data_IF_152309287075
#
_entry.id   IF_152309287075
#
_cell.length_a   1.000
_cell.length_b   1.000
_cell.length_c   1.000
_cell.angle_alpha   90.00
_cell.angle_beta   90.00
_cell.angle_gamma   90.00
#
_symmetry.space_group_name_H-M   'P 1'
#
loop_
_entity.id
_entity.type
_entity.pdbx_description
1 polymer ?
#
# COMPACT_ATOMS: atom_id res chain seq x y z
N UNK A 1 -26.32 5.48 0.59
CA UNK A 1 -25.02 4.99 0.30
C UNK A 1 -23.83 6.52 0.81
N UNK A 2 -22.86 5.35 1.54
CA UNK A 2 -22.00 6.68 2.01
C UNK A 2 -20.80 7.02 1.20
N UNK A 3 -20.70 8.52 1.36
CA UNK A 3 -19.62 9.04 -0.01
C UNK A 3 -18.64 8.23 -0.18
N UNK A 4 -17.99 7.22 1.33
CA UNK A 4 -17.19 6.94 0.96
C UNK A 4 -16.87 5.53 0.19
N UNK A 5 -18.31 4.98 0.17
CA UNK A 5 -18.49 3.68 -0.35
C UNK A 5 -19.05 4.13 -1.90
N UNK A 6 -19.30 5.32 -2.41
CA UNK A 6 -19.72 5.69 -3.81
C UNK A 6 -18.45 6.05 -4.43
N UNK A 7 -17.09 6.58 -3.35
CA UNK A 7 -15.84 6.87 -3.52
C UNK A 7 -14.98 5.56 -3.99
N UNK A 8 -15.22 4.53 -3.23
CA UNK A 8 -14.40 3.26 -3.47
C UNK A 8 -14.99 2.52 -4.46
N UNK A 9 -15.65 2.30 -4.67
CA UNK A 9 -16.82 1.49 -6.14
C UNK A 9 -16.70 2.40 -7.25
N UNK A 10 -16.07 3.87 -7.16
CA UNK A 10 -16.05 4.33 -8.08
C UNK A 10 -14.57 4.40 -8.74
N UNK A 11 -13.39 3.98 -7.33
CA UNK A 11 -11.91 4.05 -7.34
C UNK A 11 -11.25 2.75 -8.18
N UNK A 12 -12.29 1.77 -7.72
CA UNK A 12 -11.67 -0.17 -7.73
C UNK A 12 -12.52 -0.25 -9.16
N UNK A 13 -13.24 0.04 -9.60
CA UNK A 13 -14.17 0.08 -11.01
C UNK A 13 -13.17 0.70 -11.48
N UNK A 14 -12.97 2.05 -11.97
CA UNK A 14 -11.59 2.83 -12.93
C UNK A 14 -10.81 2.29 -13.06
N UNK A 15 -9.98 1.26 -11.59
CA UNK A 15 -8.79 0.77 -11.93
C UNK A 15 -8.41 -0.29 -12.37
N UNK A 16 -9.43 -1.21 -12.52
CA UNK A 16 -9.77 -2.90 -12.62
C UNK A 16 -8.70 -3.29 -13.73
N UNK A 17 -8.90 -2.66 -14.70
CA UNK A 17 -7.70 -2.58 -15.52
C UNK A 17 -6.11 -2.55 -15.65
N UNK A 18 -5.84 -2.38 -14.39
CA UNK A 18 -4.89 -1.98 -13.88
C UNK A 18 -4.04 -2.21 -13.76
N UNK A 19 -2.47 -2.60 -13.45
CA UNK A 19 -1.53 -3.42 -12.71
C UNK A 19 -0.91 -3.42 -11.24
N UNK A 20 -1.95 -3.56 -10.32
CA UNK A 20 -1.96 -2.96 -8.92
C UNK A 20 -2.49 -4.59 -8.25
N UNK A 21 -2.11 -4.62 -6.72
CA UNK A 21 -2.93 -5.20 -5.83
C UNK A 21 -3.19 -4.59 -4.62
N UNK A 22 -3.92 -5.27 -3.99
CA UNK A 22 -4.31 -4.21 -2.80
C UNK A 22 -3.54 -5.23 -1.60
N UNK A 23 -3.26 -4.39 -0.43
CA UNK A 23 -2.68 -5.41 0.79
C UNK A 23 -3.08 -5.13 2.58
N UNK A 24 -3.17 -5.86 2.88
CA UNK A 24 -3.92 -6.01 4.40
C UNK A 24 -5.04 -5.49 3.85
N UNK A 25 -6.14 -5.75 2.79
CA UNK A 25 -7.19 -5.61 2.43
C UNK A 25 -8.37 -6.79 2.69
N UNK A 26 -8.37 -6.50 4.41
CA UNK A 26 -9.22 -7.36 5.22
C UNK A 26 -11.01 -7.16 5.08
N UNK A 27 -11.51 -6.40 4.18
CA UNK A 27 -13.11 -5.88 4.18
C UNK A 27 -13.52 -6.92 3.14
N UNK A 28 -14.85 -7.25 3.57
CA UNK A 28 -15.63 -8.65 2.59
C UNK A 28 -16.72 -8.03 1.57
N UNK A 29 -17.04 -6.65 2.18
CA UNK A 29 -17.74 -5.62 1.31
C UNK A 29 -16.86 -3.78 1.52
N UNK A 30 -17.44 -3.29 0.14
CA UNK A 30 -16.76 -1.88 0.38
C UNK A 30 -18.03 -1.28 1.43
N UNK A 31 -18.67 -1.37 1.85
CA UNK A 31 -19.86 -0.89 2.81
C UNK A 31 -18.87 -1.21 4.05
N UNK A 32 -18.52 -2.54 4.32
CA UNK A 32 -17.70 -2.53 5.45
C UNK A 32 -15.93 -2.42 5.80
N UNK A 33 -15.63 -1.46 4.71
CA UNK A 33 -14.34 -1.33 4.41
C UNK A 33 -13.92 0.29 5.54
N UNK A 34 -13.47 -0.30 6.18
CA UNK A 34 -13.50 1.00 7.60
C UNK A 34 -11.93 1.61 7.41
N UNK A 35 -11.33 0.60 6.43
CA UNK A 35 -9.61 1.15 6.74
C UNK A 35 -9.68 2.77 6.14
N UNK A 36 -8.75 3.33 7.48
CA UNK A 36 -8.60 4.58 7.39
C UNK A 36 -7.50 4.73 5.62
N UNK A 37 -6.38 3.80 5.70
CA UNK A 37 -5.49 3.65 4.72
C UNK A 37 -5.65 2.41 3.75
N UNK A 38 -5.73 2.47 2.77
CA UNK A 38 -5.69 1.79 1.55
C UNK A 38 -4.22 1.40 0.96
N UNK A 39 -3.28 0.18 1.17
CA UNK A 39 -2.07 0.13 0.99
C UNK A 39 -2.37 -0.83 -0.80
N UNK A 40 -1.75 -0.65 -1.44
CA UNK A 40 -1.53 -0.97 -2.51
C UNK A 40 -0.66 -1.13 -3.52
N UNK A 41 0.45 -2.30 -3.95
CA UNK A 41 1.02 -2.51 -4.70
C UNK A 41 0.77 -1.84 -5.90
N UNK A 42 1.66 -1.03 -7.29
CA UNK A 42 1.15 -1.08 -8.01
C UNK A 42 2.62 -1.09 -9.24
N UNK A 43 2.34 -1.04 -10.68
CA UNK A 43 3.21 -0.86 -11.45
C UNK A 43 3.75 0.28 -11.64
N UNK A 44 5.14 0.32 -11.72
CA UNK A 44 5.60 1.76 -11.62
C UNK A 44 4.92 2.92 -12.99
N UNK A 45 4.79 2.37 -14.16
CA UNK A 45 3.93 2.89 -15.37
C UNK A 45 2.49 3.30 -15.06
N UNK A 46 2.02 2.90 -14.02
CA UNK A 46 0.21 2.61 -14.07
C UNK A 46 0.05 3.63 -12.76
N UNK A 47 1.16 4.51 -12.20
CA UNK A 47 0.79 5.26 -10.98
C UNK A 47 0.11 6.50 -11.19
N UNK A 48 0.64 7.42 -13.00
CA UNK A 48 -0.36 7.99 -13.25
C UNK A 48 -1.43 8.05 -13.67
N UNK A 49 -2.02 7.16 -13.99
CA UNK A 49 -3.25 6.31 -14.49
C UNK A 49 -4.30 6.48 -12.99
N UNK A 50 -3.66 5.81 -12.18
CA UNK A 50 -4.61 5.97 -10.34
C UNK A 50 -4.48 7.20 -10.39
N UNK A 51 -3.51 8.22 -10.14
CA UNK A 51 -3.56 9.77 -9.69
C UNK A 51 -4.58 9.91 -10.71
N UNK A 52 -4.60 9.73 -11.71
CA UNK A 52 -5.60 10.71 -12.86
C UNK A 52 -7.08 9.87 -12.41
N UNK A 53 -7.27 8.96 -12.30
CA UNK A 53 -8.58 8.46 -11.58
C UNK A 53 -8.85 8.80 -10.79
N UNK A 54 -7.92 9.75 -9.52
CA UNK A 54 -8.38 10.40 -8.41
C UNK A 54 -9.04 11.52 -8.66
N UNK A 55 -8.02 12.42 -9.41
CA UNK A 55 -8.02 13.76 -9.38
C UNK A 55 -8.93 13.89 -10.13
N UNK A 56 -10.20 12.88 -11.08
CA UNK A 56 -11.05 13.38 -11.70
C UNK A 56 -12.76 12.65 -10.91
N UNK A 57 -12.46 12.12 -9.81
CA UNK A 57 -13.26 11.42 -8.97
C UNK A 57 -14.06 12.69 -8.38
N UNK A 58 -15.29 12.47 -8.61
CA UNK A 58 -16.40 13.81 -8.01
C UNK A 58 -16.65 13.79 -6.92
N UNK A 59 -16.38 12.78 -6.32
CA UNK A 59 -16.69 12.27 -4.55
C UNK A 59 -15.39 13.02 -3.51
N UNK A 60 -14.26 13.79 -4.10
CA UNK A 60 -13.56 14.37 -3.31
C UNK A 60 -13.33 15.75 -3.46
N UNK A 61 -13.32 16.41 -2.19
CA UNK A 61 -12.82 17.81 -2.01
C UNK A 61 -11.87 17.97 -2.02
N UNK A 62 -10.72 17.31 -1.70
CA UNK A 62 -9.46 17.85 -1.42
C UNK A 62 -8.26 16.89 -1.89
N UNK A 63 -7.41 16.90 -3.01
CA UNK A 63 -6.09 16.13 -2.73
C UNK A 63 -4.93 16.54 -2.10
N UNK A 64 -4.14 15.65 -1.38
CA UNK A 64 -2.81 16.17 -1.04
C UNK A 64 -1.70 15.06 -1.14
N UNK A 65 -0.72 15.31 -2.31
CA UNK A 65 -0.21 14.01 -2.57
C UNK A 65 1.22 14.45 -2.24
N UNK A 66 1.97 13.04 -1.96
CA UNK A 66 3.23 13.19 -1.31
C UNK A 66 4.02 11.80 -1.95
N UNK A 67 4.84 12.36 -2.64
CA UNK A 67 5.69 11.42 -3.20
C UNK A 67 7.08 11.06 -2.34
N UNK A 68 7.34 9.84 -2.38
CA UNK A 68 8.97 9.68 -1.89
C UNK A 68 9.20 8.26 -2.83
N UNK A 69 10.60 7.90 -2.83
CA UNK A 69 11.02 7.08 -4.01
C UNK A 69 9.89 5.74 -4.68
N UNK A 70 9.69 5.23 -3.40
CA UNK A 70 9.05 3.76 -3.24
C UNK A 70 7.39 4.07 -3.20
N UNK A 71 7.17 4.78 -2.80
CA UNK A 71 6.25 5.29 -2.08
C UNK A 71 5.23 6.27 -2.34
N UNK A 72 3.93 6.61 -3.13
CA UNK A 72 3.27 8.00 -2.91
C UNK A 72 2.37 7.75 -1.98
N UNK A 73 1.96 8.83 -1.18
CA UNK A 73 0.82 8.97 0.08
C UNK A 73 -0.12 10.24 -1.02
N UNK A 74 -1.50 9.30 -0.84
CA UNK A 74 -2.81 10.32 -1.30
C UNK A 74 -3.44 10.17 -0.03
N UNK A 75 -3.47 11.59 0.06
CA UNK A 75 -4.29 12.10 1.27
C UNK A 75 -5.62 12.54 1.08
N UNK A 76 -6.82 12.19 1.12
CA UNK A 76 -8.07 12.20 0.08
C UNK A 76 -8.78 12.94 1.31
N UNK A 77 -9.90 13.83 1.51
CA UNK A 77 -10.75 14.78 1.97
C UNK A 77 -12.03 14.39 0.92
N UNK A 78 -13.11 13.23 1.29
CA UNK A 78 -14.43 13.24 0.65
C UNK A 78 -14.91 14.67 0.53
N UNK A 79 -15.75 14.90 -0.03
CA UNK A 79 -17.44 16.00 0.20
C UNK A 79 -17.69 15.88 1.79
N UNK A 80 -18.20 15.39 1.98
CA UNK A 80 -18.77 15.01 3.85
C UNK A 80 -17.68 15.42 4.99
N UNK A 81 -16.24 15.43 4.25
CA UNK A 81 -15.06 16.00 5.49
C UNK A 81 -14.13 14.41 5.79
N UNK A 82 -14.80 13.39 5.42
CA UNK A 82 -14.13 12.47 5.84
C UNK A 82 -13.03 11.91 5.60
N UNK A 83 -11.75 11.40 5.68
CA UNK A 83 -10.59 11.39 5.53
C UNK A 83 -10.25 9.96 5.21
N UNK A 84 -9.33 9.90 3.73
CA UNK A 84 -8.86 8.01 3.35
C UNK A 84 -7.96 8.69 2.60
N UNK A 85 -6.65 7.74 3.28
CA UNK A 85 -5.05 7.30 2.69
C UNK A 85 -5.44 6.16 1.49
N UNK A 86 -4.81 6.75 0.46
CA UNK A 86 -3.88 5.76 -0.52
C UNK A 86 -3.03 5.79 -0.59
N UNK A 87 -1.78 4.73 0.03
CA UNK A 87 -0.49 4.45 -0.47
C UNK A 87 -0.19 3.23 -1.60
N UNK A 88 0.40 4.48 -2.66
CA UNK A 88 0.88 3.48 -3.61
C UNK A 88 2.52 2.96 -3.97
N UNK A 89 2.45 1.75 -3.50
CA UNK A 89 4.04 1.17 -3.61
C UNK A 89 4.01 0.43 -4.55
N UNK A 90 5.60 1.46 -5.07
CA UNK A 90 6.05 0.51 -6.26
C UNK A 90 7.17 -0.15 -5.89
N UNK A 91 7.73 -0.06 -4.83
CA UNK A 91 8.85 -1.03 -4.78
C UNK A 91 8.47 -1.14 -3.00
N UNK A 92 8.82 -2.65 -2.43
CA UNK A 92 8.70 -2.62 -0.80
C UNK A 92 10.25 -2.51 -0.11
N UNK A 93 10.30 -1.42 -0.04
CA UNK A 93 12.05 -1.07 0.64
C UNK A 93 11.72 -0.37 1.35
N UNK A 94 12.30 -0.57 3.07
CA UNK A 94 12.78 0.23 3.99
C UNK A 94 13.78 0.38 4.07
N UNK A 95 13.96 1.53 4.74
CA UNK A 95 15.52 2.07 5.28
C UNK A 95 17.01 1.29 4.27
N UNK A 96 16.24 1.85 2.82
CA UNK A 96 17.32 1.11 1.61
C UNK A 96 17.61 -0.99 1.41
N UNK A 97 16.29 -1.29 2.49
CA UNK A 97 16.26 -2.77 2.37
C UNK A 97 14.75 -3.17 1.49
N UNK A 98 14.92 -3.96 0.62
CA UNK A 98 14.49 -4.14 -0.23
C UNK A 98 14.02 -5.68 0.21
N UNK A 99 12.74 -5.95 1.00
CA UNK A 99 12.22 -6.92 1.60
C UNK A 99 11.18 -7.99 0.66
N UNK A 100 10.15 -7.90 -0.36
CA UNK A 100 9.54 -8.02 -0.76
C UNK A 100 9.56 -7.87 -2.22
N UNK A 101 9.62 -8.91 -3.19
CA UNK A 101 10.33 -8.33 -4.77
C UNK A 101 8.72 -7.96 -5.48
N UNK A 102 8.43 -6.72 -5.64
CA UNK A 102 7.09 -6.38 -5.90
C UNK A 102 6.37 -7.32 -6.95
N UNK A 103 7.05 -7.72 -8.45
CA UNK A 103 6.90 -8.29 -9.89
C UNK A 103 6.24 -9.41 -9.35
N UNK A 104 6.54 -10.17 -8.40
CA UNK A 104 5.72 -11.09 -7.87
C UNK A 104 4.62 -11.12 -7.44
N UNK A 105 4.32 -10.32 -6.57
CA UNK A 105 3.14 -10.04 -5.91
C UNK A 105 1.99 -9.15 -7.09
N UNK A 106 2.13 -8.49 -8.05
CA UNK A 106 1.67 -8.34 -9.06
C UNK A 106 1.39 -9.37 -9.94
N UNK A 107 2.19 -10.14 -9.98
CA UNK A 107 2.19 -11.49 -11.07
C UNK A 107 1.50 -12.25 -10.82
N UNK A 108 1.42 -12.34 -9.45
CA UNK A 108 0.53 -13.65 -8.64
C UNK A 108 -0.74 -12.79 -7.34
N UNK A 109 -1.12 -11.68 -8.24
CA UNK A 109 -2.35 -10.99 -7.58
C UNK A 109 -3.75 -11.69 -8.18
N UNK A 110 -4.77 -11.87 -7.02
CA UNK A 110 -6.08 -12.77 -7.38
C UNK A 110 -7.09 -11.49 -7.26
N UNK A 111 -8.15 -11.76 -8.26
CA UNK A 111 -9.58 -10.87 -7.94
C UNK A 111 -10.47 -11.70 -6.39
N UNK A 112 -10.96 -10.56 -5.39
CA UNK A 112 -11.13 -11.09 -4.54
C UNK A 112 -13.13 -11.05 -4.38
N UNK A 113 -14.13 -11.49 -3.75
CA UNK A 113 -15.61 -11.28 -4.53
C UNK A 113 -15.99 -9.83 -4.65
N UNK A 114 -14.96 -9.00 -4.25
CA UNK A 114 -15.50 -7.78 -4.90
C UNK A 114 -14.74 -6.96 -5.79
N UNK A 115 -14.50 -7.82 -7.00
CA UNK A 115 -13.65 -7.81 -8.27
C UNK A 115 -12.43 -6.40 -7.86
N UNK A 116 -11.90 -6.76 -6.80
CA UNK A 116 -10.67 -5.41 -6.09
C UNK A 116 -9.35 -6.67 -6.56
N UNK A 117 -8.46 -6.21 -7.35
CA UNK A 117 -6.84 -6.91 -6.62
C UNK A 117 -6.46 -7.04 -6.02
N UNK A 118 -6.29 -7.97 -4.98
CA UNK A 118 -5.70 -8.62 -4.04
C UNK A 118 -4.21 -9.10 -3.95
N UNK A 119 -3.36 -9.02 -3.11
CA UNK A 119 -1.97 -9.58 -3.21
C UNK A 119 -2.62 -11.09 -2.95
N UNK A 120 -1.98 -12.31 -3.72
CA UNK A 120 -2.29 -13.59 -2.86
C UNK A 120 -2.27 -13.55 -1.14
N UNK A 121 -3.01 -14.81 -0.86
CA UNK A 121 -2.75 -15.09 0.32
C UNK A 121 -1.27 -15.03 0.83
N UNK A 122 -0.04 -15.95 0.21
CA UNK A 122 0.98 -16.06 0.58
C UNK A 122 1.94 -14.55 0.79
N UNK A 123 1.68 -13.76 -0.38
CA UNK A 123 2.50 -12.36 -0.06
C UNK A 123 1.66 -11.47 0.44
N UNK A 124 0.18 -11.11 0.68
CA UNK A 124 -0.44 -10.66 1.30
C UNK A 124 -0.19 -10.78 3.12
N UNK A 125 0.07 -12.15 3.72
CA UNK A 125 0.86 -12.52 4.74
C UNK A 125 2.04 -11.56 5.11
N UNK A 126 3.32 -12.03 4.28
CA UNK A 126 4.51 -12.09 4.17
C UNK A 126 4.66 -10.74 3.85
N UNK A 127 3.62 -9.59 3.27
CA UNK A 127 3.90 -8.31 3.56
C UNK A 127 2.97 -7.57 4.32
N UNK A 128 2.23 -8.24 5.35
CA UNK A 128 1.79 -7.61 6.35
C UNK A 128 2.44 -8.39 7.72
N UNK A 129 3.01 -9.37 7.37
CA UNK A 129 3.89 -9.42 8.55
C UNK A 129 5.26 -8.79 8.27
N UNK A 130 5.76 -8.87 7.47
CA UNK A 130 7.24 -8.10 7.63
C UNK A 130 7.16 -6.93 7.36
N UNK A 131 5.80 -6.35 7.27
CA UNK A 131 5.97 -4.19 7.70
C UNK A 131 6.01 -4.05 9.11
N UNK A 132 5.50 -4.98 9.72
CA UNK A 132 5.26 -5.08 11.41
C UNK A 132 6.18 -5.58 11.89
N UNK A 133 6.68 -6.30 11.53
CA UNK A 133 8.77 -7.33 12.08
C UNK A 133 9.14 -6.02 11.48
N UNK A 134 9.60 -5.51 10.90
CA UNK A 134 10.91 -4.41 10.47
C UNK A 134 10.24 -3.28 10.80
N UNK A 135 8.92 -2.72 11.47
CA UNK A 135 8.95 -2.19 12.60
C UNK A 135 9.15 -1.99 14.23
N UNK A 136 9.43 -3.31 14.36
CA UNK A 136 9.59 -4.16 15.69
C UNK A 136 8.15 -4.27 16.07
N UNK A 137 7.31 -4.03 15.29
CA UNK A 137 5.87 -4.48 16.45
C UNK A 137 4.97 -5.32 15.95
N UNK A 138 4.10 -5.82 16.50
CA UNK A 138 3.22 -7.06 16.02
C UNK A 138 2.17 -6.60 15.01
N UNK A 139 1.66 -7.89 14.52
CA UNK A 139 0.22 -7.72 13.30
C UNK A 139 -0.38 -6.77 14.21
N UNK A 140 -1.43 -5.83 13.80
CA UNK A 140 -2.31 -5.90 14.42
C UNK A 140 -3.56 -6.95 14.81
N UNK A 141 -5.05 -6.84 15.52
CA UNK A 141 -5.39 -7.79 16.07
C UNK A 141 -6.64 -8.28 14.75
N UNK A 142 -6.92 -7.09 13.87
CA UNK A 142 -8.08 -7.07 12.64
C UNK A 142 -7.49 -7.81 12.10
N UNK A 143 -5.68 -8.01 11.67
CA UNK A 143 -5.27 -8.18 10.47
C UNK A 143 -4.94 -9.91 11.03
N UNK A 144 -4.57 -10.21 12.39
CA UNK A 144 -3.89 -11.47 12.90
C UNK A 144 -5.42 -12.33 12.29
N UNK A 145 -6.56 -11.86 12.73
CA UNK A 145 -8.04 -12.50 12.68
C UNK A 145 -7.97 -12.60 11.11
N UNK A 146 -7.87 -11.79 10.60
CA UNK A 146 -8.65 -11.80 9.14
C UNK A 146 -7.76 -12.98 8.49
N UNK A 147 -6.58 -13.20 8.68
CA UNK A 147 -5.61 -14.11 8.46
C UNK A 147 -5.52 -15.82 9.12
N UNK A 148 -5.79 -15.77 10.32
CA UNK A 148 -6.65 -16.96 11.43
C UNK A 148 -7.90 -17.76 10.56
N UNK A 149 -8.79 -16.51 9.53
CA UNK A 149 -9.97 -17.28 9.30
C UNK A 149 -10.04 -18.12 8.01
N UNK A 150 -8.51 -17.98 7.30
CA UNK A 150 -8.33 -18.68 6.34
C UNK A 150 -8.19 -20.39 6.43
N UNK A 151 -8.47 -21.11 5.46
CA UNK A 151 -8.69 -22.54 5.80
C UNK A 151 -7.36 -23.50 5.76
N UNK A 152 -7.79 -24.43 6.24
CA UNK A 152 -5.87 -25.30 6.52
C UNK A 152 -4.86 -25.26 5.04
N UNK A 153 -5.92 -25.41 3.88
CA UNK A 153 -5.18 -25.76 3.19
C UNK A 153 -4.17 -24.16 2.51
N UNK A 154 -4.99 -23.39 2.53
CA UNK A 154 -4.83 -21.55 2.55
C UNK A 154 -3.71 -21.30 3.37
N UNK A 155 -3.80 -21.57 4.74
CA UNK A 155 -2.69 -21.50 5.83
C UNK A 155 -1.46 -22.79 5.37
N UNK A 156 -1.67 -23.85 5.11
CA UNK A 156 -0.67 -24.51 4.66
C UNK A 156 0.11 -23.85 3.69
N UNK A 157 -0.38 -23.41 2.54
CA UNK A 157 0.46 -22.31 1.59
C UNK A 157 0.81 -21.51 1.88
N UNK A 158 0.81 -20.62 2.73
CA UNK A 158 1.07 -19.32 3.38
C UNK A 158 2.33 -19.72 4.38
N UNK A 159 2.37 -21.06 4.99
CA UNK A 159 3.32 -21.28 6.00
C UNK A 159 4.56 -22.00 4.82
N UNK A 160 4.55 -22.52 4.00
CA UNK A 160 4.95 -23.59 3.15
C UNK A 160 6.12 -21.47 2.92
N UNK A 161 5.23 -21.12 2.41
CA UNK A 161 6.14 -20.32 1.54
C UNK A 161 7.04 -19.41 2.12
N UNK A 162 6.50 -19.02 3.78
CA UNK A 162 7.60 -18.26 4.58
C UNK A 162 8.24 -19.28 5.34
N UNK A 163 8.09 -20.79 5.72
CA UNK A 163 9.27 -21.14 6.05
C UNK A 163 10.55 -21.65 4.31
N UNK A 164 9.76 -21.30 3.36
CA UNK A 164 11.02 -21.49 2.54
C UNK A 164 11.53 -20.19 2.18
N UNK A 165 11.20 -19.14 2.41
CA UNK A 165 11.78 -17.56 2.22
C UNK A 165 12.88 -17.34 3.08
N UNK A 166 12.15 -17.69 4.49
CA UNK A 166 12.95 -17.20 5.66
C UNK A 166 13.44 -18.36 6.54
N UNK A 167 13.50 -19.57 6.25
CA UNK A 167 14.10 -20.82 6.76
C UNK A 167 13.66 -20.76 8.26
N UNK A 168 12.61 -20.35 8.80
CA UNK A 168 11.93 -20.32 10.01
C UNK A 168 11.68 -21.62 10.57
N UNK A 169 12.34 -21.78 11.91
CA UNK A 169 11.35 -23.22 12.45
C UNK A 169 9.97 -22.84 13.30
N UNK A 170 9.10 -23.06 12.88
CA UNK A 170 7.85 -22.29 13.63
C UNK A 170 6.89 -23.69 13.12
N UNK A 171 5.84 -23.55 14.17
CA UNK A 171 4.43 -24.98 14.24
C UNK A 171 3.17 -24.00 13.67
N UNK A 172 2.86 -23.01 14.10
CA UNK A 172 2.11 -22.31 13.58
C UNK A 172 2.62 -21.35 13.07
N UNK A 173 1.22 -20.54 12.04
CA UNK A 173 1.58 -19.08 11.39
C UNK A 173 1.20 -17.88 12.24
N UNK A 174 0.75 -18.30 13.62
CA UNK A 174 0.84 -17.41 14.81
C UNK A 174 1.52 -17.21 15.70
N UNK A 175 2.35 -18.12 16.00
CA UNK A 175 3.99 -17.18 16.25
C UNK A 175 4.98 -15.96 15.67
N UNK A 176 3.75 -15.75 14.25
CA UNK A 176 4.73 -14.32 13.62
C UNK A 176 3.51 -13.19 14.37
N UNK A 177 2.71 -13.30 14.23
CA UNK A 177 1.81 -11.97 14.87
C UNK A 177 2.29 -11.53 15.77
N UNK A 178 3.04 -11.91 17.22
CA UNK A 178 3.32 -11.19 18.20
C UNK A 178 5.26 -10.64 17.44
N UNK A 179 5.10 -9.63 18.09
CA UNK A 179 6.66 -9.45 17.54
C UNK A 179 7.97 -10.22 18.40
N UNK A 180 8.67 -10.64 17.80
CA UNK A 180 9.88 -11.27 18.45
C UNK A 180 11.63 -10.86 17.94
N UNK A 181 12.11 -10.16 19.45
CA UNK A 181 13.31 -9.68 18.60
C UNK A 181 14.31 -10.71 17.83
N UNK A 182 14.03 -12.51 18.48
CA UNK A 182 14.81 -13.35 17.84
C UNK A 182 14.45 -13.70 16.32
N UNK A 183 13.36 -13.36 15.92
CA UNK A 183 12.80 -13.09 14.57
C UNK A 183 13.12 -12.68 13.60
N UNK A 184 13.32 -10.92 14.30
CA UNK A 184 13.63 -9.78 13.44
C UNK A 184 14.79 -9.98 12.90
N UNK A 185 15.96 -10.28 14.07
CA UNK A 185 17.33 -10.70 13.77
C UNK A 185 17.38 -11.26 12.49
N UNK A 186 17.35 -12.58 12.38
CA UNK A 186 16.84 -13.93 11.78
C UNK A 186 16.77 -13.45 10.43
N UNK A 187 15.12 -12.64 10.09
CA UNK A 187 14.50 -12.21 9.06
C UNK A 187 15.83 -11.39 8.65
N UNK A 188 16.06 -10.18 9.07
CA UNK A 188 16.51 -8.91 9.07
C UNK A 188 17.85 -9.33 7.82
N UNK A 189 18.77 -10.14 8.67
CA UNK A 189 19.96 -10.97 8.19
C UNK A 189 19.91 -11.80 6.80
N UNK A 190 18.86 -12.73 6.62
CA UNK A 190 18.40 -13.64 5.52
C UNK A 190 17.95 -12.62 4.32
N UNK A 191 17.00 -11.00 4.51
CA UNK A 191 16.70 -9.95 3.91
C UNK A 191 17.87 -9.83 2.80
N UNK A 192 19.09 -9.35 4.30
CA UNK A 192 19.92 -8.15 3.98
C UNK A 192 21.05 -8.95 2.76
N UNK A 193 21.26 -10.57 2.64
CA UNK A 193 21.89 -11.85 2.29
C UNK A 193 20.91 -11.50 0.83
N UNK A 194 19.85 -11.06 0.26
CA UNK A 194 19.58 -11.57 -1.04
C UNK A 194 20.11 -10.60 -1.76
N UNK A 195 20.10 -10.91 -3.26
CA UNK A 195 20.77 -10.83 -4.35
C UNK A 195 20.16 -8.79 -4.92
N UNK A 196 19.27 -8.62 -4.31
CA UNK A 196 18.38 -7.37 -4.04
C UNK A 196 18.98 -6.31 -3.43
N UNK A 197 19.77 -6.80 -2.48
CA UNK A 197 20.00 -6.25 -1.00
C UNK A 197 21.72 -5.92 -0.92
N UNK A 198 22.25 -6.56 -2.49
CA UNK A 198 23.74 -6.03 -2.64
C UNK A 198 24.21 -5.04 -1.92
N UNK A 199 25.10 -4.44 -1.67
CA UNK A 199 25.72 -2.90 -0.49
C UNK A 199 25.30 -2.21 -1.43
N UNK A 200 26.33 -2.02 -2.67
CA UNK A 200 25.57 -1.19 -3.88
C UNK A 200 24.16 -0.75 -4.35
N UNK A 201 23.28 -1.28 -4.36
CA UNK A 201 22.22 -1.34 -4.42
C UNK A 201 21.19 -0.71 -3.24
N UNK A 202 21.47 -1.55 -2.12
CA UNK A 202 21.11 -0.64 -0.65
C UNK A 202 21.70 0.69 -0.43
N UNK A 203 23.09 1.41 -0.66
CA UNK A 203 23.13 2.39 -0.55
C UNK A 203 23.09 3.65 -2.08
N UNK A 204 22.54 3.23 -3.10
CA UNK A 204 21.92 3.60 -4.00
C UNK A 204 20.11 4.37 -3.60
N UNK A 205 19.69 2.87 -2.95
CA UNK A 205 18.01 3.64 -2.72
C UNK A 205 18.03 4.33 -1.32
N UNK A 206 19.43 4.30 -0.36
CA UNK A 206 19.55 5.00 0.30
C UNK A 206 19.71 6.83 0.16
N UNK A 207 20.63 6.79 -0.45
CA UNK A 207 21.04 8.05 -1.32
C UNK A 207 19.82 8.67 -1.79
N UNK A 208 18.63 7.53 -2.73
CA UNK A 208 17.70 8.36 -2.93
C UNK A 208 16.74 9.01 -2.05
N UNK A 209 16.75 8.26 -1.00
CA UNK A 209 15.18 8.89 0.35
C UNK A 209 16.24 10.03 0.62
N UNK A 210 18.14 10.42 0.50
CA UNK A 210 17.82 11.29 0.99
C UNK A 210 17.68 12.52 -0.13
N UNK A 211 18.47 12.34 -0.89
CA UNK A 211 18.06 13.27 -2.23
C UNK A 211 16.50 13.58 -2.35
N UNK A 212 15.70 12.69 -1.91
CA UNK A 212 13.77 13.19 -2.19
C UNK A 212 13.43 13.99 -0.54
N UNK A 213 14.49 13.40 0.36
CA UNK A 213 14.25 14.64 1.54
C UNK A 213 14.53 15.91 1.52
N UNK A 214 15.86 16.13 0.63
CA UNK A 214 16.62 17.16 0.20
C UNK A 214 15.67 18.21 -0.43
N UNK A 215 15.28 17.27 -2.07
CA UNK A 215 14.12 17.36 -2.67
C UNK A 215 13.42 18.59 -2.44
N UNK A 216 12.68 17.32 -1.24
CA UNK A 216 10.97 18.22 -0.74
C UNK A 216 11.58 18.94 0.35
N UNK A 217 12.14 19.28 0.75
CA UNK A 217 12.77 20.26 1.99
C UNK A 217 12.92 21.59 1.17
N UNK A 218 13.60 21.70 0.17
CA UNK A 218 13.35 22.80 -0.64
C UNK A 218 12.36 23.11 -1.54
N UNK A 219 11.62 22.53 -1.63
CA UNK A 219 10.14 22.61 -2.64
C UNK A 219 9.26 22.92 -1.48
N UNK A 220 9.18 22.43 -0.35
CA UNK A 220 7.66 22.37 0.90
C UNK A 220 7.94 23.83 1.64
N UNK A 221 9.49 24.43 1.29
CA UNK A 221 9.54 25.58 1.68
C UNK A 221 9.26 26.72 0.55
N UNK A 222 8.41 26.37 -0.68
CA UNK A 222 8.51 26.88 -1.54
C UNK A 222 6.28 26.82 -1.88
N UNK A 223 6.28 25.47 -2.08
CA UNK A 223 5.03 25.52 -2.19
C UNK A 223 4.10 24.08 -1.48
N UNK A 224 3.13 24.25 -0.71
CA UNK A 224 2.41 22.92 -0.70
C UNK A 224 1.16 23.02 -1.76
N UNK A 225 1.12 21.66 -2.83
CA UNK A 225 0.43 21.32 -3.97
C UNK A 225 -0.55 20.96 -3.35
N UNK A 226 -1.71 21.60 -3.07
CA UNK A 226 -3.10 21.14 -3.11
C UNK A 226 -4.27 21.29 -4.57
N UNK A 227 -4.87 19.87 -4.79
CA UNK A 227 -5.65 20.35 -5.85
C UNK A 227 -7.25 20.29 -5.11
N UNK A 228 -8.10 21.24 -6.07
CA UNK A 228 -9.43 20.74 -5.98
C UNK A 228 -9.19 19.61 -7.02
N UNK A 229 -10.32 18.68 -7.02
CA UNK A 229 -10.40 17.45 -7.89
C UNK A 229 -11.31 18.29 -9.11
N UNK A 230 -11.10 17.92 -10.09
CA UNK A 230 -11.76 18.47 -11.56
C UNK A 230 -12.89 18.03 -11.20
N UNK A 231 -13.66 16.99 -10.74
CA UNK A 231 -14.62 16.03 -10.82
C UNK A 231 -15.95 16.47 -9.90
N UNK A 232 -14.80 17.67 -8.84
CA UNK A 232 -16.10 18.10 -7.84
C UNK A 232 -16.40 19.35 -8.33
N UNK A 233 -15.68 20.03 -9.27
CA UNK A 233 -16.45 21.54 -9.59
C UNK A 233 -17.65 21.56 -10.90
N UNK A 234 -17.81 19.70 -11.78
CA UNK A 234 -18.47 19.96 -12.32
C UNK A 234 -19.60 19.05 -11.47
N UNK A 235 -19.29 18.45 -10.48
CA UNK A 235 -20.54 18.09 -9.61
C UNK A 235 -21.06 19.14 -8.78
N UNK A 236 -20.34 20.21 -8.57
CA UNK A 236 -21.34 21.34 -8.06
C UNK A 236 -21.89 22.19 -9.31
N UNK A 237 -21.99 22.07 -10.27
CA UNK A 237 -22.56 22.92 -11.21
C UNK A 237 -21.52 24.29 -11.06
N UNK A 238 -20.35 24.52 -10.84
CA UNK A 238 -19.88 25.93 -10.73
C UNK A 238 -18.62 25.80 -11.70
N UNK A 239 -18.72 26.14 -13.37
CA UNK A 239 -18.12 26.41 -14.27
C UNK A 239 -17.34 27.74 -13.88
N UNK A 240 -16.62 28.04 -12.94
CA UNK A 240 -15.62 29.26 -13.33
C UNK A 240 -14.84 28.94 -12.95
N UNK A 241 -13.41 29.54 -13.63
CA UNK A 241 -11.84 29.20 -13.09
C UNK A 241 -11.44 30.07 -12.33
N UNK A 242 -11.20 29.95 -11.03
CA UNK A 242 -9.91 31.15 -9.94
C UNK A 242 -8.93 31.20 -10.86
N UNK A 243 -8.78 32.19 -10.86
CA UNK A 243 -7.28 32.89 -11.87
C UNK A 243 -6.32 32.79 -10.59
N UNK A 244 -5.38 32.36 -10.41
CA UNK A 244 -4.02 31.99 -9.44
C UNK A 244 -3.52 33.79 -9.77
N UNK A 245 -3.44 34.63 -8.49
CA UNK A 245 -3.20 36.07 -8.19
C UNK A 245 -2.01 35.45 -7.18
#
# INVERSE_FOLDING_TARGET
>A
MSERVSFLTHFFSKIANLNYATLGFTASSIEECNDETIQMVVAKNDIRKILNVIELSPYLRRISYHEKPFISTLRLTLSNGHHLNIHLINRFVRKGVCYINENEVLKTSTLNSLNIKVAEPSYNFEYVWLIHCLNQRGVPENQSQFFAQYDRETRSKIFAHIRGRYFLELNTLDELFPFHRKFYKKITEKILRRKENKWFRQWMRKSLYVFYAAANTVRNNKLKVQFQPKGYAKALGTEEPIRLL
#
